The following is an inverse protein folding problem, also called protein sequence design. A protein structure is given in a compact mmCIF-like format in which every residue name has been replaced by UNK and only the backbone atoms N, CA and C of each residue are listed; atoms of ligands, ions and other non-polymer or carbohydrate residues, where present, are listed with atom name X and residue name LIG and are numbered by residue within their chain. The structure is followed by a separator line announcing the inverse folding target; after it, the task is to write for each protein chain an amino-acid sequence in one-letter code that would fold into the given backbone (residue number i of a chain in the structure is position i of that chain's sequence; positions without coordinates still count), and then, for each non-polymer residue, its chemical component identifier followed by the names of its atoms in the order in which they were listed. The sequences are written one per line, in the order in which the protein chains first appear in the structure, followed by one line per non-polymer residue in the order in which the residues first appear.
data_IF_973137426018
#
_entry.id   IF_973137426018
#
_cell.length_a   1.000
_cell.length_b   1.000
_cell.length_c   1.000
_cell.angle_alpha   90.00
_cell.angle_beta   90.00
_cell.angle_gamma   90.00
#
_symmetry.space_group_name_H-M   'P 1'
#
loop_
_entity.id
_entity.type
_entity.pdbx_description
1 polymer ?
#
# COMPACT_ATOMS: atom_id res chain seq x y z
N UNK A 1 21.07 2.90 -28.50
CA UNK A 1 21.07 1.88 -29.39
C UNK A 1 19.68 1.25 -29.08
N UNK A 2 20.14 0.35 -28.01
CA UNK A 2 18.82 -0.66 -27.48
C UNK A 2 17.54 0.33 -26.98
N UNK A 3 18.00 1.35 -26.53
CA UNK A 3 16.54 2.74 -26.25
C UNK A 3 16.05 2.92 -27.39
N UNK A 4 16.74 3.85 -28.15
CA UNK A 4 16.01 4.55 -28.74
C UNK A 4 15.49 3.01 -30.12
N UNK A 5 16.05 1.54 -30.09
CA UNK A 5 15.45 0.86 -30.43
C UNK A 5 13.84 0.33 -30.11
N UNK A 6 13.99 0.25 -29.26
CA UNK A 6 12.76 0.13 -28.05
C UNK A 6 11.72 1.61 -28.15
N UNK A 7 12.05 2.76 -28.64
CA UNK A 7 11.26 3.57 -28.43
C UNK A 7 10.53 3.54 -29.94
N UNK A 8 11.47 2.57 -31.33
CA UNK A 8 10.78 2.64 -32.06
C UNK A 8 9.67 1.43 -32.30
N UNK A 9 10.31 0.41 -32.00
CA UNK A 9 9.47 -0.55 -32.03
C UNK A 9 9.40 -1.65 -30.69
N UNK A 10 9.05 -2.02 -29.41
CA UNK A 10 8.76 -2.55 -28.33
C UNK A 10 9.32 -4.14 -28.44
N UNK A 11 8.81 -4.44 -29.46
CA UNK A 11 8.95 -5.79 -29.87
C UNK A 11 10.54 -6.52 -30.72
N UNK A 12 11.36 -5.39 -31.45
CA UNK A 12 12.36 -5.17 -31.56
C UNK A 12 13.18 -5.83 -31.20
N UNK A 13 13.19 -5.84 -29.33
CA UNK A 13 14.83 -6.06 -28.77
C UNK A 13 14.37 -7.26 -27.95
N UNK A 14 13.43 -8.02 -28.26
CA UNK A 14 12.54 -8.68 -27.42
C UNK A 14 13.74 -9.77 -26.72
N UNK A 15 15.17 -10.19 -27.45
CA UNK A 15 16.08 -11.32 -26.89
C UNK A 15 16.48 -10.21 -26.32
N UNK A 16 16.87 -9.20 -26.13
CA UNK A 16 17.72 -8.38 -25.20
C UNK A 16 17.31 -7.52 -24.11
N UNK A 17 15.75 -7.84 -24.11
CA UNK A 17 15.21 -7.48 -22.78
C UNK A 17 15.30 -7.33 -21.12
N UNK A 18 16.33 -8.55 -21.22
CA UNK A 18 16.75 -9.00 -19.66
C UNK A 18 18.24 -8.32 -19.86
N UNK A 19 18.53 -8.31 -20.80
CA UNK A 19 20.36 -7.20 -20.86
C UNK A 19 19.79 -5.95 -20.37
N UNK A 20 18.58 -4.97 -21.15
CA UNK A 20 18.19 -3.73 -21.32
C UNK A 20 17.58 -3.52 -19.89
N UNK A 21 17.36 -4.38 -18.91
CA UNK A 21 17.14 -4.41 -17.75
C UNK A 21 18.28 -3.90 -17.11
N UNK A 22 19.56 -5.22 -16.83
CA UNK A 22 20.73 -4.74 -16.35
C UNK A 22 21.30 -3.27 -16.67
N UNK A 23 20.89 -3.18 -17.85
CA UNK A 23 21.79 -1.66 -18.31
C UNK A 23 20.49 -0.75 -17.85
N UNK A 24 19.94 -0.86 -17.55
CA UNK A 24 18.89 0.69 -17.33
C UNK A 24 19.07 0.30 -15.85
N UNK A 25 18.91 -0.44 -15.17
CA UNK A 25 19.34 -0.66 -13.62
C UNK A 25 20.49 0.11 -13.40
N UNK A 26 21.91 -0.38 -14.03
CA UNK A 26 23.13 0.27 -13.44
C UNK A 26 23.36 1.44 -13.91
N UNK A 27 23.02 1.97 -15.42
CA UNK A 27 23.17 3.39 -15.84
C UNK A 27 22.21 3.95 -15.86
N UNK A 28 20.67 3.59 -16.05
CA UNK A 28 19.57 4.80 -15.80
C UNK A 28 18.69 4.48 -15.62
N UNK A 29 18.47 4.02 -13.94
CA UNK A 29 17.79 3.76 -13.16
C UNK A 29 15.87 4.31 -13.45
N UNK A 30 16.89 5.45 -14.07
CA UNK A 30 15.10 6.45 -14.38
C UNK A 30 14.57 5.96 -15.20
N UNK A 31 14.55 4.81 -16.30
CA UNK A 31 14.17 5.03 -17.28
C UNK A 31 14.17 3.43 -17.32
N UNK A 32 13.89 2.94 -16.20
CA UNK A 32 13.71 1.25 -15.71
C UNK A 32 12.24 0.71 -15.34
N UNK A 33 11.74 1.60 -14.58
CA UNK A 33 10.04 1.32 -14.43
C UNK A 33 9.73 1.96 -15.57
N UNK A 34 9.74 2.83 -16.27
CA UNK A 34 8.84 3.10 -17.48
C UNK A 34 8.91 1.60 -18.44
N UNK A 35 10.30 0.94 -18.79
CA UNK A 35 10.54 0.01 -19.26
C UNK A 35 9.91 -1.30 -19.04
N UNK A 36 9.96 -1.68 -17.43
CA UNK A 36 9.54 -2.74 -16.79
C UNK A 36 7.74 -2.65 -17.26
N UNK A 37 6.70 -1.37 -17.32
CA UNK A 37 5.45 -1.33 -17.78
C UNK A 37 5.13 -1.33 -18.86
N UNK A 38 6.14 -1.33 -19.60
CA UNK A 38 5.54 -1.19 -21.11
C UNK A 38 6.45 -2.66 -21.96
N UNK A 39 7.35 -3.27 -21.17
CA UNK A 39 7.77 -4.47 -21.91
C UNK A 39 7.53 -5.75 -21.15
N UNK A 40 6.82 -6.74 -21.87
CA UNK A 40 6.37 -8.39 -20.84
C UNK A 40 7.23 -8.99 -21.69
N UNK A 41 8.62 -8.93 -21.99
CA UNK A 41 9.73 -10.42 -22.60
C UNK A 41 10.97 -10.51 -21.89
N UNK A 42 10.82 -9.87 -21.01
CA UNK A 42 12.05 -9.90 -19.31
C UNK A 42 11.70 -10.96 -18.55
N UNK A 43 12.66 -11.47 -17.97
CA UNK A 43 12.40 -12.82 -16.91
C UNK A 43 12.21 -11.86 -15.69
N UNK A 44 10.92 -12.18 -14.99
CA UNK A 44 10.97 -11.23 -13.33
C UNK A 44 12.05 -11.65 -12.57
N UNK A 45 11.85 -12.79 -12.71
CA UNK A 45 12.93 -13.16 -11.27
C UNK A 45 14.45 -12.55 -11.69
N UNK A 46 14.98 -12.40 -12.94
CA UNK A 46 16.36 -11.99 -12.92
C UNK A 46 15.95 -10.39 -12.65
N UNK A 47 15.35 -9.94 -13.47
CA UNK A 47 14.61 -8.43 -13.23
C UNK A 47 15.03 -8.12 -11.48
N UNK A 48 14.21 -8.79 -10.96
CA UNK A 48 13.97 -8.66 -9.69
C UNK A 48 15.42 -9.14 -8.78
N UNK A 49 16.13 -9.96 -9.05
CA UNK A 49 17.40 -9.82 -8.88
C UNK A 49 18.41 -9.21 -8.76
N UNK A 50 18.25 -8.29 -9.86
CA UNK A 50 18.90 -7.16 -10.66
C UNK A 50 18.59 -5.86 -9.56
N UNK A 51 17.03 -5.46 -9.08
CA UNK A 51 17.09 -4.88 -8.82
C UNK A 51 17.26 -4.85 -6.75
N UNK A 52 17.22 -5.76 -6.57
CA UNK A 52 17.52 -6.15 -5.20
C UNK A 52 19.04 -6.20 -4.76
N UNK A 53 20.11 -6.24 -5.98
CA UNK A 53 21.38 -6.20 -5.53
C UNK A 53 21.39 -4.71 -5.97
N UNK A 54 20.64 -3.81 -6.46
CA UNK A 54 21.15 -2.77 -7.02
C UNK A 54 19.93 -1.41 -5.87
N UNK A 55 18.90 -2.41 -4.78
CA UNK A 55 18.72 -1.46 -4.31
C UNK A 55 17.61 -0.64 -4.72
N UNK A 56 17.19 -1.21 -5.84
CA UNK A 56 15.86 -0.56 -6.07
C UNK A 56 14.62 -0.42 -6.07
N UNK A 57 14.11 0.25 -4.99
CA UNK A 57 12.42 -0.51 -4.13
C UNK A 57 11.53 -0.26 -4.88
N UNK A 58 11.60 0.74 -5.58
CA UNK A 58 10.20 1.16 -6.24
C UNK A 58 10.01 -0.08 -7.35
N UNK A 59 11.13 -0.25 -8.29
CA UNK A 59 11.12 -1.34 -9.25
C UNK A 59 11.05 -2.52 -8.77
N UNK A 60 11.24 -2.85 -7.36
CA UNK A 60 11.22 -4.39 -6.84
C UNK A 60 9.77 -4.45 -6.61
N UNK A 61 9.00 -3.67 -6.33
CA UNK A 61 7.59 -3.50 -5.85
C UNK A 61 6.58 -3.62 -6.85
N UNK A 62 7.00 -3.50 -8.02
CA UNK A 62 6.25 -3.34 -9.03
C UNK A 62 6.37 -4.90 -9.24
N UNK A 63 8.15 -5.38 -9.48
CA UNK A 63 8.12 -6.48 -10.01
C UNK A 63 7.27 -7.73 -9.13
N UNK A 64 7.44 -7.67 -7.78
CA UNK A 64 6.86 -7.96 -7.05
C UNK A 64 5.32 -8.41 -7.34
N UNK A 65 4.86 -7.21 -7.73
CA UNK A 65 2.87 -7.07 -8.12
C UNK A 65 2.60 -8.47 -9.16
N UNK A 66 3.96 -8.22 -10.32
CA UNK A 66 3.94 -8.32 -11.26
C UNK A 66 3.52 -10.13 -11.22
N UNK A 67 4.84 -10.83 -10.28
CA UNK A 67 4.97 -12.00 -9.76
C UNK A 67 3.54 -12.85 -8.59
N UNK A 68 2.70 -11.58 -8.28
CA UNK A 68 1.58 -12.37 -7.53
C UNK A 68 2.01 -12.09 -6.19
N UNK A 69 3.01 -11.79 -5.44
CA UNK A 69 3.92 -11.31 -4.42
C UNK A 69 3.53 -10.19 -3.98
N UNK A 70 2.08 -9.78 -3.93
CA UNK A 70 1.40 -8.64 -3.46
C UNK A 70 1.46 -8.20 -1.80
N UNK A 71 1.85 -9.10 -1.17
CA UNK A 71 2.10 -8.94 0.26
C UNK A 71 3.44 -8.79 0.35
N UNK A 72 4.81 -9.39 -0.08
CA UNK A 72 6.14 -8.93 0.11
C UNK A 72 6.02 -7.61 -0.34
N UNK A 73 5.31 -7.12 -1.77
CA UNK A 73 5.40 -6.07 -1.90
C UNK A 73 5.21 -5.01 -0.71
N UNK A 74 3.87 -4.97 -0.45
CA UNK A 74 2.74 -3.91 0.45
C UNK A 74 4.82 -3.61 1.66
N UNK A 75 4.99 -4.94 2.05
CA UNK A 75 5.78 -5.14 3.24
C UNK A 75 7.17 -4.22 3.39
N UNK A 76 7.73 -4.16 1.45
CA UNK A 76 8.65 -3.46 1.25
C UNK A 76 8.10 -1.79 0.99
N UNK A 77 6.87 -1.34 1.10
CA UNK A 77 6.59 0.16 0.54
C UNK A 77 6.46 0.41 2.36
N UNK A 78 5.99 -0.21 3.15
CA UNK A 78 5.91 0.04 4.51
C UNK A 78 6.82 0.19 5.43
N UNK A 79 8.26 -0.98 4.90
CA UNK A 79 9.42 -1.02 5.59
C UNK A 79 10.32 0.41 5.01
N UNK A 80 10.34 -0.33 3.69
CA UNK A 80 11.85 0.23 3.18
C UNK A 80 11.71 1.77 2.43
N UNK A 81 10.23 1.78 2.09
CA UNK A 81 9.83 3.39 1.57
C UNK A 81 9.58 3.92 2.53
N UNK A 82 8.75 3.68 3.62
CA UNK A 82 7.90 4.06 4.87
C UNK A 82 7.12 5.28 4.88
N UNK A 83 6.29 4.65 3.08
CA UNK A 83 5.10 5.80 2.73
C UNK A 83 4.08 5.54 2.95
N UNK A 84 3.26 5.87 3.85
CA UNK A 84 1.85 5.00 4.06
C UNK A 84 0.95 5.57 2.97
N UNK A 85 1.28 6.86 2.25
CA UNK A 85 0.17 7.07 1.18
C UNK A 85 0.61 5.96 0.03
N UNK A 86 1.68 5.81 -0.14
CA UNK A 86 1.72 4.93 -1.25
C UNK A 86 1.33 3.51 -0.81
N UNK A 87 1.54 2.85 0.05
CA UNK A 87 1.01 1.93 0.56
C UNK A 87 -0.66 2.03 0.50
N UNK A 88 -1.14 2.91 0.86
CA UNK A 88 -2.74 2.91 0.91
C UNK A 88 -3.39 2.60 -0.53
N UNK A 89 -2.44 3.60 -1.86
CA UNK A 89 -2.51 3.47 -3.04
C UNK A 89 -2.43 2.42 -3.62
N UNK A 90 -1.36 1.40 -2.89
CA UNK A 90 -1.18 0.35 -3.84
C UNK A 90 -2.14 -0.77 -3.01
N UNK A 91 -2.74 -1.14 -1.73
CA UNK A 91 -3.96 -1.84 -1.29
C UNK A 91 -5.20 -1.58 -2.06
N UNK A 92 -5.34 -0.20 -2.31
CA UNK A 92 -6.73 -0.07 -2.75
C UNK A 92 -6.77 0.50 -4.02
N UNK A 93 -5.37 0.17 -5.03
CA UNK A 93 -5.48 -0.39 -6.27
C UNK A 93 -5.87 -1.83 -6.56
N UNK A 94 -5.23 -2.59 -5.67
CA UNK A 94 -5.33 -4.05 -5.81
C UNK A 94 -6.80 -4.94 -5.26
N UNK A 95 -7.90 -3.99 -4.77
CA UNK A 95 -9.04 -4.08 -3.66
C UNK A 95 -9.17 -5.68 -3.32
N UNK A 96 -8.26 -5.59 -2.51
CA UNK A 96 -7.83 -7.10 -2.01
C UNK A 96 -7.61 -7.23 -0.66
N UNK A 97 -8.84 -7.39 0.23
CA UNK A 97 -9.46 -7.58 1.08
C UNK A 97 -8.10 -8.15 2.66
N UNK A 98 -7.49 -9.42 2.08
CA UNK A 98 -6.37 -9.60 2.42
C UNK A 98 -4.90 -8.59 2.33
N UNK A 99 -4.67 -7.90 1.52
CA UNK A 99 -3.84 -6.96 1.57
C UNK A 99 -4.53 -5.87 2.20
N UNK A 100 -5.33 -5.67 2.73
CA UNK A 100 -5.70 -4.48 3.40
C UNK A 100 -6.03 -4.78 5.10
N UNK A 101 -6.18 -6.55 5.47
CA UNK A 101 -5.97 -7.06 6.52
C UNK A 101 -4.20 -6.82 6.37
N UNK A 102 -3.49 -7.65 6.39
CA UNK A 102 -1.80 -7.08 6.06
C UNK A 102 -1.58 -5.58 6.70
N UNK A 103 -1.78 -4.78 5.54
CA UNK A 103 -1.74 -3.03 5.72
C UNK A 103 -2.20 -3.20 7.45
N UNK A 104 -3.05 -3.46 7.80
CA UNK A 104 -3.64 -3.25 9.23
C UNK A 104 -2.55 -3.62 9.83
N UNK A 105 -2.48 -5.01 10.05
CA UNK A 105 -1.21 -5.78 11.00
C UNK A 105 -0.23 -4.68 11.01
N UNK A 106 0.23 -4.92 10.00
CA UNK A 106 1.44 -3.77 9.44
C UNK A 106 1.52 -2.27 10.45
N UNK A 107 -0.05 -1.71 10.20
CA UNK A 107 0.14 -0.65 10.59
C UNK A 107 -0.24 -0.48 12.31
N UNK A 108 0.03 -1.49 12.93
CA UNK A 108 -0.35 -1.82 14.08
C UNK A 108 0.91 -2.59 14.96
N UNK A 109 1.95 -2.26 14.38
CA UNK A 109 3.56 -2.46 15.02
C UNK A 109 3.93 -0.70 15.10
N UNK A 110 2.96 0.33 14.51
CA UNK A 110 3.89 1.69 14.28
C UNK A 110 2.66 2.50 14.51
N UNK A 111 2.50 2.93 15.38
CA UNK A 111 1.58 4.02 15.90
C UNK A 111 1.34 5.52 15.02
N UNK A 112 2.39 6.05 14.80
CA UNK A 112 2.10 7.03 13.83
C UNK A 112 1.61 6.48 12.44
N UNK A 113 1.47 5.18 12.08
CA UNK A 113 0.76 4.87 10.86
C UNK A 113 -0.54 4.83 10.84
N UNK A 114 -0.94 4.15 11.99
CA UNK A 114 -2.47 3.41 11.88
C UNK A 114 -3.07 4.66 11.57
N UNK A 115 -2.97 6.03 11.45
CA UNK A 115 -3.52 6.98 11.90
C UNK A 115 -3.89 7.18 9.99
N UNK A 116 -3.05 7.08 9.11
CA UNK A 116 -3.37 7.27 8.01
C UNK A 116 -4.45 5.74 6.97
N UNK A 117 -4.71 5.00 7.48
CA UNK A 117 -6.15 3.83 6.84
C UNK A 117 -7.02 4.88 7.17
N UNK A 118 -7.18 4.89 8.80
CA UNK A 118 -8.61 5.65 9.19
C UNK A 118 -8.76 6.87 8.62
N UNK A 119 -7.74 8.48 7.52
CA UNK A 119 -8.02 9.31 7.75
C UNK A 119 -8.70 9.06 5.86
N UNK A 120 -8.17 7.89 5.18
CA UNK A 120 -8.53 7.39 3.91
C UNK A 120 -9.74 6.36 3.96
N UNK A 121 -9.94 5.76 4.79
CA UNK A 121 -11.27 4.99 4.86
C UNK A 121 -12.57 5.43 5.43
N UNK A 122 -12.30 6.51 5.34
CA UNK A 122 -13.51 7.54 5.55
C UNK A 122 -15.23 6.99 4.99
N UNK A 123 -16.25 6.55 5.70
CA UNK A 123 -17.53 6.38 4.81
C UNK A 123 -17.28 4.98 4.27
N UNK A 124 -16.30 4.02 4.17
CA UNK A 124 -16.76 2.77 3.98
C UNK A 124 -16.73 1.44 4.88
N UNK A 125 -16.87 0.52 4.51
CA UNK A 125 -16.77 -0.82 5.35
C UNK A 125 -15.50 -0.96 5.92
N UNK A 126 -13.91 -0.59 5.42
CA UNK A 126 -12.81 -1.00 5.74
C UNK A 126 -12.57 -0.42 7.32
N UNK A 127 -13.84 1.12 7.19
CA UNK A 127 -13.61 2.13 8.78
C UNK A 127 -13.86 1.21 10.12
N UNK A 128 -14.46 0.53 9.65
CA UNK A 128 -15.54 -0.55 10.80
C UNK A 128 -14.06 -1.51 10.98
N UNK A 129 -13.56 -2.20 10.35
CA UNK A 129 -12.13 -2.94 10.47
C UNK A 129 -11.27 -3.03 11.14
N UNK A 130 -10.87 -1.27 10.81
CA UNK A 130 -10.06 -1.09 11.25
C UNK A 130 -10.15 -0.57 12.49
N UNK A 131 -11.21 0.01 13.40
CA UNK A 131 -11.93 0.15 14.06
C UNK A 131 -11.78 -0.99 15.27
N UNK A 132 -12.19 -1.74 15.04
CA UNK A 132 -12.51 -3.81 15.57
C UNK A 132 -11.03 -4.28 15.98
N UNK A 133 -9.96 -3.80 14.91
CA UNK A 133 -8.57 -4.36 15.12
C UNK A 133 -7.48 -3.96 16.01
N UNK A 134 -7.80 -2.64 16.13
CA UNK A 134 -7.14 -1.32 17.31
C UNK A 134 -6.73 -2.10 18.54
N UNK A 135 -5.50 -2.22 19.43
CA UNK A 135 -5.69 -2.66 20.23
C UNK A 135 -5.90 -1.56 21.38
N UNK A 136 -6.78 -2.18 22.19
CA UNK A 136 -7.36 -1.24 23.73
C UNK A 136 -6.57 -0.16 24.68
N UNK A 137 -4.73 -0.52 24.30
CA UNK A 137 -3.98 -0.23 24.87
C UNK A 137 -3.21 0.66 24.09
N UNK A 138 -3.27 0.86 23.04
CA UNK A 138 -2.51 1.88 22.01
C UNK A 138 -2.56 3.12 22.02
N UNK A 139 -1.39 4.23 21.99
CA UNK A 139 -1.91 5.11 21.88
C UNK A 139 -1.57 5.79 20.37
N UNK A 140 -3.11 6.07 20.13
CA UNK A 140 -3.76 6.53 18.52
C UNK A 140 -4.08 7.72 19.10
N UNK A 141 -2.77 8.71 18.32
CA UNK A 141 -3.02 10.23 18.23
C UNK A 141 -4.09 10.69 17.62
N UNK A 142 -5.07 11.53 18.05
CA UNK A 142 -6.36 12.41 17.48
C UNK A 142 -7.21 11.16 16.96
N UNK A 143 -7.23 9.71 17.68
CA UNK A 143 -8.17 8.84 17.28
C UNK A 143 -9.62 9.17 17.44
N UNK A 144 -9.94 9.83 18.85
CA UNK A 144 -11.14 10.75 19.18
C UNK A 144 -11.31 11.66 18.24
N UNK A 145 -10.98 12.52 17.36
CA UNK A 145 -11.19 13.38 16.73
C UNK A 145 -11.58 13.10 15.26
N UNK A 146 -10.64 11.56 14.82
CA UNK A 146 -11.24 10.88 13.85
C UNK A 146 -12.48 10.32 13.99
N UNK A 147 -12.75 9.40 14.78
CA UNK A 147 -13.90 8.89 15.29
C UNK A 147 -15.03 9.67 15.01
N UNK A 148 -15.01 10.91 15.90
CA UNK A 148 -15.76 11.81 15.63
C UNK A 148 -16.25 11.88 14.37
N UNK A 149 -15.32 12.50 13.06
CA UNK A 149 -15.65 13.20 12.11
C UNK A 149 -15.80 11.59 11.27
N UNK A 150 -15.72 10.32 11.58
CA UNK A 150 -16.28 9.30 10.49
C UNK A 150 -17.49 9.10 10.95
N UNK A 151 -17.83 9.34 11.94
CA UNK A 151 -19.54 9.07 12.95
C UNK A 151 -20.36 10.30 12.13
N UNK A 152 -19.92 11.74 11.93
CA UNK A 152 -20.77 12.59 11.39
C UNK A 152 -20.29 13.10 9.96
N UNK A 153 -19.97 11.81 9.24
CA UNK A 153 -19.87 12.08 8.00
C UNK A 153 -20.69 11.09 7.71
N UNK A 154 -20.79 9.70 8.61
CA UNK A 154 -21.97 8.94 8.00
C UNK A 154 -22.91 8.95 8.70
N UNK A 155 -23.36 10.27 9.69
CA UNK A 155 -24.90 10.70 9.65
C UNK A 155 -25.33 12.13 8.60
N UNK A 156 -24.37 12.00 7.66
CA UNK A 156 -25.18 12.89 6.59
C UNK A 156 -24.75 12.28 5.33
N UNK A 157 -24.74 11.49 5.13
CA UNK A 157 -24.87 9.78 3.70
C UNK A 157 -25.90 9.19 4.36
N UNK A 158 -27.14 9.42 4.11
CA UNK A 158 -28.20 8.93 4.58
C UNK A 158 -28.53 7.44 4.14
N UNK A 159 -27.90 6.53 5.14
CA UNK A 159 -28.21 4.97 5.42
C UNK A 159 -28.54 4.46 6.62
N UNK A 160 -28.79 4.55 7.67
CA UNK A 160 -28.78 3.88 9.06
C UNK A 160 -28.66 2.36 8.46
N UNK A 161 -27.63 1.80 9.01
CA UNK A 161 -27.43 0.34 9.24
C UNK A 161 -26.60 0.24 10.37
N UNK A 162 -26.88 -0.50 11.26
CA UNK A 162 -25.94 -1.47 12.42
C UNK A 162 -24.60 -0.41 13.07
N UNK A 163 -23.90 -0.30 12.34
CA UNK A 163 -22.69 0.44 12.26
C UNK A 163 -22.57 1.59 13.51
N UNK A 164 -23.11 2.48 13.36
CA UNK A 164 -23.52 3.71 14.61
C UNK A 164 -23.22 2.86 15.98
N UNK A 165 -24.20 1.60 16.26
CA UNK A 165 -24.18 1.16 17.71
C UNK A 165 -23.20 0.56 18.20
N UNK A 166 -22.47 -0.11 17.22
CA UNK A 166 -21.27 -0.48 17.72
C UNK A 166 -19.81 0.22 17.69
N UNK A 167 -19.73 1.66 16.93
CA UNK A 167 -18.72 2.79 17.10
C UNK A 167 -19.47 3.53 18.05
N UNK A 168 -20.76 3.62 18.30
CA UNK A 168 -21.10 4.10 19.89
C UNK A 168 -20.71 3.08 21.18
N UNK A 169 -20.49 2.05 21.28
CA UNK A 169 -20.15 1.21 21.93
C UNK A 169 -18.93 1.43 22.02
N UNK A 170 -17.97 1.16 21.01
CA UNK A 170 -16.64 1.57 21.28
C UNK A 170 -16.05 3.05 22.09
N UNK A 171 -16.79 3.42 21.48
CA UNK A 171 -16.28 5.38 22.26
C UNK A 171 -17.02 5.67 23.66
N UNK A 172 -18.15 4.75 23.77
CA UNK A 172 -18.28 4.63 25.46
C UNK A 172 -17.19 4.14 25.95
N UNK A 173 -16.94 2.18 25.88
CA UNK A 173 -15.72 1.67 26.02
C UNK A 173 -14.23 2.85 26.48
N UNK A 174 -14.53 3.51 25.83
CA UNK A 174 -12.83 4.35 25.41
C UNK A 174 -12.99 5.79 26.14
N UNK A 175 -14.20 5.80 26.59
CA UNK A 175 -14.33 7.19 27.39
C UNK A 175 -14.21 6.90 28.92
N UNK A 176 -14.50 5.35 29.29
CA UNK A 176 -14.08 5.50 30.69
C UNK A 176 -12.95 4.77 30.98
N UNK A 177 -11.97 4.99 29.96
CA UNK A 177 -10.77 5.05 30.01
C UNK A 177 -9.59 5.79 29.99
N UNK A 178 -9.98 7.37 29.58
CA UNK A 178 -9.59 8.41 30.12
C UNK A 178 -9.40 8.91 31.10
N UNK A 179 -10.06 7.98 32.33
CA UNK A 179 -9.82 9.07 33.95
C UNK A 179 -9.35 7.66 34.79
N UNK A 180 -7.44 7.29 34.29
CA UNK A 180 -6.69 7.39 34.84
C UNK A 180 -4.98 7.15 34.41
#
# INVERSE_FOLDING_TARGET
YLHTLFEQDTNAGKKYHDLQVQLYAEFEPRLLLPFLHSSQYYNLNKAYDVCTRLNLVKEKVYLLSQMGNAKEALTLIINDLKNMKVAMEFVMSHNDDDLWNELINQSLHNPDMIGVPLDHTMGDIHSMQVINRIPKDMPVPLLRDRLVKVITDYKTEASPREGCNNILKVCVSAKDRSWH
#
